data_IF_627115333798
#
_entry.id   IF_627115333798
#
_cell.length_a   1.000
_cell.length_b   1.000
_cell.length_c   1.000
_cell.angle_alpha   90.00
_cell.angle_beta   90.00
_cell.angle_gamma   90.00
#
_symmetry.space_group_name_H-M   'P 1'
#
loop_
_entity.id
_entity.type
_entity.pdbx_description
1 polymer ?
#
# COMPACT_ATOMS: atom_id res chain seq x y z
N UNK A 1 -8.17 -15.91 -27.81
CA UNK A 1 -6.82 -15.91 -27.40
C UNK A 1 -6.70 -14.46 -27.26
N UNK A 2 -6.54 -14.26 -25.68
CA UNK A 2 -6.39 -13.27 -24.79
C UNK A 2 -4.85 -13.43 -24.24
N UNK A 3 -3.93 -12.18 -25.18
CA UNK A 3 -2.66 -11.95 -25.19
C UNK A 3 -1.92 -12.54 -23.68
N UNK A 4 -1.03 -13.40 -24.24
CA UNK A 4 0.19 -14.22 -23.29
C UNK A 4 0.84 -13.39 -23.48
N UNK A 5 1.17 -12.50 -24.23
CA UNK A 5 2.06 -11.27 -24.50
C UNK A 5 2.84 -10.36 -22.89
N UNK A 6 1.97 -9.86 -22.36
CA UNK A 6 1.86 -9.85 -20.63
C UNK A 6 2.80 -10.72 -20.04
N UNK A 7 3.41 -11.21 -19.85
CA UNK A 7 4.04 -12.16 -19.20
C UNK A 7 5.52 -13.42 -18.94
N UNK A 8 5.98 -11.59 -19.65
CA UNK A 8 7.63 -12.30 -19.15
C UNK A 8 7.50 -10.83 -18.05
N UNK A 9 7.00 -11.21 -17.54
CA UNK A 9 7.73 -10.16 -15.99
C UNK A 9 8.97 -10.13 -15.90
N UNK A 10 9.85 -9.10 -15.87
CA UNK A 10 10.93 -9.44 -15.50
C UNK A 10 10.89 -9.32 -13.60
N UNK A 11 11.63 -10.15 -13.40
CA UNK A 11 11.01 -10.96 -11.96
C UNK A 11 12.14 -9.76 -10.98
N UNK A 12 12.60 -8.84 -11.70
CA UNK A 12 13.50 -8.01 -10.97
C UNK A 12 12.62 -6.53 -10.73
N UNK A 13 11.60 -6.22 -11.56
CA UNK A 13 10.92 -5.03 -11.82
C UNK A 13 9.69 -4.43 -9.99
N UNK A 14 9.77 -3.67 -8.96
CA UNK A 14 9.13 -3.79 -7.92
C UNK A 14 7.94 -2.59 -8.91
N UNK A 15 6.91 -3.02 -8.68
CA UNK A 15 5.25 -1.86 -8.91
C UNK A 15 4.77 -1.49 -7.46
N UNK A 16 5.41 -0.02 -7.15
CA UNK A 16 4.39 0.35 -5.66
C UNK A 16 3.27 1.03 -6.81
N UNK A 17 2.02 1.22 -6.30
CA UNK A 17 1.08 2.28 -6.22
C UNK A 17 1.19 2.97 -4.83
N UNK A 18 0.90 4.47 -5.28
CA UNK A 18 0.69 5.32 -3.82
C UNK A 18 -0.65 6.80 -4.14
N UNK A 19 -1.28 6.51 -3.62
CA UNK A 19 -2.75 7.27 -3.67
C UNK A 19 -3.79 6.67 -3.02
N UNK A 20 -4.86 7.20 -3.24
CA UNK A 20 -6.41 7.40 -2.83
C UNK A 20 -6.88 6.60 -4.09
N UNK A 21 -7.21 5.33 -3.63
CA UNK A 21 -7.68 4.22 -4.49
C UNK A 21 -8.92 3.66 -3.82
N UNK A 22 -9.90 3.89 -4.24
CA UNK A 22 -11.09 2.97 -4.44
C UNK A 22 -11.59 1.99 -4.36
N UNK A 23 -10.43 0.94 -5.32
CA UNK A 23 -10.76 -0.68 -5.78
C UNK A 23 -9.16 -1.00 -5.41
N UNK A 24 -9.25 -2.90 -5.73
CA UNK A 24 -8.23 -3.69 -5.72
C UNK A 24 -7.90 -3.78 -7.70
N UNK A 25 -6.35 -3.95 -7.44
CA UNK A 25 -5.88 -3.83 -8.92
C UNK A 25 -5.69 -5.46 -8.72
N UNK A 26 -5.48 -6.63 -9.88
CA UNK A 26 -5.40 -8.03 -9.84
C UNK A 26 -3.87 -7.82 -9.97
N UNK A 27 -2.77 -8.53 -9.22
CA UNK A 27 -1.41 -9.44 -9.21
C UNK A 27 -0.88 -8.16 -7.70
N UNK A 28 -1.39 -7.50 -7.47
CA UNK A 28 -0.56 -6.73 -6.47
C UNK A 28 -1.01 -7.18 -5.08
N UNK A 29 -0.78 -6.43 -3.60
CA UNK A 29 -0.82 -6.89 -2.45
C UNK A 29 -1.20 -5.49 -1.68
N UNK A 30 -2.33 -5.37 -1.17
CA UNK A 30 -2.50 -4.16 -0.29
C UNK A 30 -1.43 -4.38 1.05
N UNK A 31 -0.18 -3.55 0.75
CA UNK A 31 0.74 -3.70 2.29
C UNK A 31 0.55 -3.63 3.22
N UNK A 32 -0.92 -2.89 3.55
CA UNK A 32 -0.94 -2.39 5.29
C UNK A 32 -1.83 -4.31 6.01
N UNK A 33 -2.59 -4.66 4.63
CA UNK A 33 -3.20 -5.66 4.83
C UNK A 33 -2.39 -7.11 5.18
N UNK A 34 -1.66 -6.78 4.18
CA UNK A 34 -0.55 -8.31 4.35
C UNK A 34 0.06 -7.83 6.16
N UNK A 35 0.49 -6.62 6.67
CA UNK A 35 0.66 -6.77 7.66
C UNK A 35 -0.13 -7.20 9.23
N UNK A 36 -1.08 -6.34 8.85
CA UNK A 36 -2.11 -5.83 9.72
C UNK A 36 -3.59 -6.57 9.81
N UNK A 37 -3.31 -7.97 9.78
CA UNK A 37 -4.86 -8.47 8.68
C UNK A 37 -6.09 -8.09 9.51
N UNK A 38 -6.21 -7.81 11.13
CA UNK A 38 -7.37 -7.75 11.72
C UNK A 38 -7.50 -6.06 12.01
N UNK A 39 -6.49 -5.27 11.77
CA UNK A 39 -6.28 -3.90 12.49
C UNK A 39 -7.18 -3.41 11.75
N UNK A 40 -7.85 -2.47 12.14
CA UNK A 40 -9.05 -1.34 11.31
C UNK A 40 -8.22 0.34 11.98
N UNK A 41 -7.39 0.53 11.35
CA UNK A 41 -7.29 2.39 10.84
C UNK A 41 -7.68 2.70 9.40
N UNK A 42 -6.95 3.70 9.58
CA UNK A 42 -7.98 4.88 8.73
C UNK A 42 -7.01 5.89 8.31
N UNK A 43 -7.03 6.49 7.35
CA UNK A 43 -6.01 7.45 7.26
C UNK A 43 -6.72 8.80 6.58
N UNK A 44 -7.92 9.20 6.49
CA UNK A 44 -8.79 10.16 6.41
C UNK A 44 -9.77 10.64 7.42
N UNK A 45 -10.04 11.39 8.02
CA UNK A 45 -10.92 11.73 8.72
C UNK A 45 -12.02 13.05 8.60
N UNK A 46 -12.72 13.27 7.85
CA UNK A 46 -13.84 14.76 8.22
C UNK A 46 -15.13 14.28 8.36
N UNK A 47 -15.54 15.06 9.62
CA UNK A 47 -17.09 16.04 9.33
C UNK A 47 -17.53 13.93 10.15
N UNK A 48 -16.85 13.39 11.23
CA UNK A 48 -17.51 12.58 11.98
C UNK A 48 -17.13 10.85 10.97
N UNK A 49 -16.86 11.30 9.85
CA UNK A 49 -16.08 10.01 8.85
C UNK A 49 -15.03 9.85 8.71
N UNK A 50 -14.72 8.33 9.04
CA UNK A 50 -12.75 8.23 8.87
C UNK A 50 -13.41 6.58 8.28
N UNK A 51 -12.08 6.81 7.21
CA UNK A 51 -11.98 5.87 6.05
C UNK A 51 -10.76 5.79 5.69
N UNK A 52 -10.48 4.13 5.47
CA UNK A 52 -8.91 4.14 4.83
C UNK A 52 -8.82 3.91 3.15
N UNK A 53 -8.70 5.05 2.52
CA UNK A 53 -8.78 5.56 1.19
C UNK A 53 -6.83 5.32 0.90
N UNK A 54 -6.38 5.97 1.67
CA UNK A 54 -4.64 6.17 1.62
C UNK A 54 -4.16 4.24 1.48
N UNK A 55 -3.66 3.97 0.35
CA UNK A 55 -3.56 2.82 0.34
C UNK A 55 -1.60 2.43 -0.08
N UNK A 56 -0.70 1.55 -0.20
CA UNK A 56 0.59 1.26 -0.66
C UNK A 56 0.47 -0.24 -1.12
N UNK A 57 0.27 -0.59 -2.75
CA UNK A 57 -0.14 -1.61 -3.21
C UNK A 57 1.46 -2.75 -4.17
N UNK A 58 1.51 -3.68 -3.29
CA UNK A 58 3.09 -3.94 -3.76
C UNK A 58 2.70 -5.57 -4.50
N UNK A 59 3.74 -5.52 -5.63
CA UNK A 59 3.87 -6.74 -6.23
C UNK A 59 4.19 -8.14 -5.11
N UNK A 60 2.78 -8.97 -5.83
CA UNK A 60 3.18 -10.33 -4.84
C UNK A 60 4.25 -10.66 -4.14
N UNK A 61 4.89 -11.06 -5.51
CA UNK A 61 6.78 -11.63 -5.53
C UNK A 61 7.17 -10.69 -4.52
N UNK A 62 7.14 -9.48 -4.18
CA UNK A 62 8.12 -9.10 -3.04
C UNK A 62 6.97 -8.72 -1.72
N UNK A 63 6.20 -8.96 -1.74
CA UNK A 63 5.01 -8.87 -0.41
C UNK A 63 5.31 -9.59 1.08
N UNK A 64 6.79 -10.72 1.04
CA UNK A 64 7.36 -11.53 2.34
C UNK A 64 8.54 -9.99 2.66
N UNK A 65 8.91 -9.10 1.66
CA UNK A 65 9.53 -8.33 1.75
C UNK A 65 9.70 -7.05 2.64
N UNK A 66 8.03 -6.96 3.17
CA UNK A 66 7.67 -6.13 4.02
C UNK A 66 7.85 -6.18 5.28
N UNK A 67 8.27 -4.95 6.08
CA UNK A 67 8.79 -5.00 7.17
C UNK A 67 8.31 -4.17 8.31
N UNK A 68 7.74 -2.93 7.62
CA UNK A 68 6.86 -2.52 8.66
C UNK A 68 5.70 -1.68 7.62
N UNK A 69 4.52 -1.36 8.31
CA UNK A 69 3.57 -0.34 7.90
C UNK A 69 3.65 0.51 9.01
N UNK A 70 3.02 2.05 8.85
CA UNK A 70 3.15 2.78 10.04
C UNK A 70 1.67 4.00 9.74
N UNK A 71 0.92 4.33 10.49
CA UNK A 71 -0.17 5.31 9.85
C UNK A 71 0.48 6.55 11.06
N UNK A 72 1.03 7.14 10.49
CA UNK A 72 0.89 8.73 11.45
C UNK A 72 0.06 9.59 11.42
N UNK A 73 -0.98 9.99 12.38
CA UNK A 73 -2.07 11.03 12.65
C UNK A 73 -1.28 12.31 12.40
N UNK A 74 -1.96 13.24 11.21
CA UNK A 74 -1.39 14.69 10.76
C UNK A 74 -2.26 15.24 11.42
N UNK A 75 -3.34 15.24 12.34
CA UNK A 75 -4.31 16.46 13.02
C UNK A 75 -3.58 17.33 13.59
N UNK A 76 -2.79 16.93 13.77
CA UNK A 76 -1.48 18.05 15.16
C UNK A 76 -0.87 18.36 14.65
N UNK A 77 -0.32 18.88 13.34
CA UNK A 77 0.84 19.31 12.72
C UNK A 77 0.30 20.31 11.30
N UNK A 78 -0.61 19.68 10.74
CA UNK A 78 -0.49 20.41 9.33
C UNK A 78 -2.01 20.62 8.90
N UNK A 79 -3.00 20.63 9.59
CA UNK A 79 -4.98 20.79 9.64
C UNK A 79 -5.18 19.96 8.28
N UNK A 80 -4.75 18.78 7.98
CA UNK A 80 -4.79 18.05 6.83
C UNK A 80 -6.02 17.23 7.74
N UNK A 81 -6.87 16.91 6.57
CA UNK A 81 -8.10 15.97 7.24
C UNK A 81 -7.45 14.25 6.47
N UNK A 82 -5.76 14.07 6.61
CA UNK A 82 -5.54 13.09 5.69
C UNK A 82 -4.76 12.72 7.08
N UNK A 83 -3.83 11.51 7.07
CA UNK A 83 -2.65 10.98 7.98
C UNK A 83 -1.61 10.24 6.67
N UNK A 84 -0.75 10.37 7.49
CA UNK A 84 0.90 10.04 6.50
C UNK A 84 0.97 8.42 6.47
N UNK A 85 0.78 8.21 5.35
CA UNK A 85 1.41 6.58 5.60
C UNK A 85 2.76 6.41 5.08
N UNK A 86 3.14 5.30 6.04
CA UNK A 86 4.57 4.92 5.56
C UNK A 86 4.95 3.27 5.86
N UNK A 87 5.64 2.66 4.29
CA UNK A 87 5.90 1.59 4.45
C UNK A 87 7.25 1.21 4.26
N UNK A 88 8.04 0.28 4.90
CA UNK A 88 9.08 -0.23 4.96
C UNK A 88 9.26 -1.73 4.42
N UNK A 89 10.28 -1.54 3.55
CA UNK A 89 10.74 -3.01 2.92
C UNK A 89 11.82 -3.13 2.71
N UNK A 90 12.10 -4.71 2.90
CA UNK A 90 13.91 -5.03 2.47
C UNK A 90 14.15 -4.75 1.25
N UNK A 91 15.35 -4.34 0.84
CA UNK A 91 15.52 -3.85 -0.28
C UNK A 91 16.94 -4.50 -1.30
N UNK A 92 17.37 -5.57 0.01
CA UNK A 92 18.92 -5.67 0.31
C UNK A 92 18.85 -7.31 -1.32
N UNK A 93 17.64 -7.54 -1.64
CA UNK A 93 17.85 -8.94 -2.53
C UNK A 93 16.90 -8.12 -3.62
N UNK A 94 17.00 -6.91 -4.01
CA UNK A 94 16.66 -6.26 -5.51
C UNK A 94 17.57 -5.76 -5.95
N UNK A 95 18.91 -5.44 -5.34
CA UNK A 95 20.47 -4.99 -5.64
C UNK A 95 21.68 -5.67 -6.08
#
# INVERSE_FOLDING_TARGET
MCDEIIRKKSNNIVYILIGDFNLITNGLINSYRKLNKEELENTYHKEGVSTRINQIWISETYSNKLLNFSITPLTFITSSDYDIITLTMDTSALI
#
